data_IF_384584137322
#
_entry.id   IF_384584137322
#
_cell.length_a   1.000
_cell.length_b   1.000
_cell.length_c   1.000
_cell.angle_alpha   90.00
_cell.angle_beta   90.00
_cell.angle_gamma   90.00
#
_symmetry.space_group_name_H-M   'P 1'
#
loop_
_entity.id
_entity.type
_entity.pdbx_description
1 polymer ?
#
# COMPACT_ATOMS: atom_id res chain seq x y z
N UNK A 1 -26.42 -25.71 -3.95
CA UNK A 1 -24.91 -25.80 -4.76
C UNK A 1 -23.96 -26.61 -4.20
N UNK A 2 -22.90 -27.21 -4.75
CA UNK A 2 -22.28 -28.00 -3.84
C UNK A 2 -20.78 -26.87 -3.60
N UNK A 3 -20.41 -26.85 -2.63
CA UNK A 3 -19.62 -26.21 -1.93
C UNK A 3 -18.73 -26.39 -2.47
N UNK A 4 -17.73 -25.38 -2.34
CA UNK A 4 -16.28 -25.55 -2.86
C UNK A 4 -15.73 -26.02 -1.89
N UNK A 5 -14.71 -27.44 -2.00
CA UNK A 5 -13.84 -27.82 -1.08
C UNK A 5 -12.36 -26.72 -1.19
N UNK A 6 -12.53 -25.82 -0.66
CA UNK A 6 -11.46 -24.70 -0.55
C UNK A 6 -11.60 -24.08 0.83
N UNK A 7 -10.25 -23.60 1.44
CA UNK A 7 -10.31 -22.60 2.64
C UNK A 7 -10.19 -21.16 1.84
N UNK A 8 -10.88 -20.26 2.39
CA UNK A 8 -10.95 -19.63 2.14
C UNK A 8 -10.67 -18.09 3.35
N UNK A 9 -9.58 -17.33 3.41
CA UNK A 9 -9.61 -16.40 4.48
C UNK A 9 -9.93 -14.91 3.71
N UNK A 10 -10.92 -14.55 4.59
CA UNK A 10 -11.45 -12.77 4.43
C UNK A 10 -10.51 -11.97 5.12
N UNK A 11 -9.99 -10.83 4.99
CA UNK A 11 -9.31 -10.38 5.45
C UNK A 11 -9.83 -9.03 5.66
N UNK A 12 -10.25 -8.75 6.84
CA UNK A 12 -10.56 -7.06 6.42
C UNK A 12 -9.81 -6.01 7.62
N UNK A 13 -8.90 -4.87 7.42
CA UNK A 13 -8.27 -3.75 8.17
C UNK A 13 -9.53 -3.02 8.45
N UNK A 14 -9.51 -2.97 9.98
CA UNK A 14 -10.41 -1.99 10.81
C UNK A 14 -10.16 -0.77 11.24
N UNK A 15 -10.64 0.33 11.03
CA UNK A 15 -10.54 1.80 11.55
C UNK A 15 -11.37 2.25 12.58
N UNK A 16 -12.41 3.29 11.91
CA UNK A 16 -13.35 3.43 12.69
C UNK A 16 -14.57 3.05 12.10
N UNK A 17 -14.57 1.47 12.63
CA UNK A 17 -15.71 0.57 11.75
C UNK A 17 -17.16 0.03 12.96
N UNK A 18 -17.07 0.59 13.94
CA UNK A 18 -17.67 0.09 15.22
C UNK A 18 -19.38 0.19 14.79
N UNK A 19 -19.92 0.86 13.99
CA UNK A 19 -21.70 0.95 13.45
C UNK A 19 -21.49 -0.43 12.40
N UNK A 20 -20.60 -1.03 11.65
CA UNK A 20 -20.51 -1.79 10.32
C UNK A 20 -19.92 -3.12 10.77
N UNK A 21 -19.21 -3.28 11.52
CA UNK A 21 -18.40 -4.58 11.73
C UNK A 21 -19.20 -5.86 12.01
N UNK A 22 -20.19 -5.34 13.03
CA UNK A 22 -21.13 -6.58 13.33
C UNK A 22 -21.66 -6.68 11.67
N UNK A 23 -22.45 -6.57 11.34
CA UNK A 23 -23.32 -6.56 9.96
C UNK A 23 -22.52 -7.03 8.77
N UNK A 24 -20.97 -6.48 8.21
CA UNK A 24 -20.17 -6.58 7.48
C UNK A 24 -19.62 -8.18 7.65
N UNK A 25 -19.09 -8.74 8.97
CA UNK A 25 -18.65 -9.71 9.05
C UNK A 25 -20.07 -11.11 9.19
N UNK A 26 -20.98 -10.67 9.68
CA UNK A 26 -22.14 -11.77 9.64
C UNK A 26 -22.42 -11.89 7.75
N UNK A 27 -22.58 -11.14 7.34
CA UNK A 27 -22.93 -10.98 6.11
C UNK A 27 -21.49 -12.26 5.16
N UNK A 28 -20.75 -11.73 5.65
CA UNK A 28 -19.18 -12.40 4.72
C UNK A 28 -19.50 -14.30 5.47
N UNK A 29 -19.52 -13.80 6.79
CA UNK A 29 -19.60 -15.43 7.32
C UNK A 29 -20.61 -15.92 6.93
N UNK A 30 -21.62 -15.72 6.44
CA UNK A 30 -23.35 -16.29 5.70
C UNK A 30 -22.76 -16.83 4.30
N UNK A 31 -22.02 -15.59 3.63
CA UNK A 31 -22.06 -16.20 2.16
C UNK A 31 -20.67 -16.83 2.41
N UNK A 32 -19.86 -17.07 2.81
CA UNK A 32 -18.47 -17.83 2.81
C UNK A 32 -19.06 -19.13 3.39
N UNK A 33 -19.67 -19.37 4.36
CA UNK A 33 -20.61 -21.12 4.74
C UNK A 33 -21.27 -21.60 3.88
N UNK A 34 -22.16 -20.76 2.87
CA UNK A 34 -22.95 -21.56 1.76
C UNK A 34 -22.02 -21.43 0.35
N UNK A 35 -20.87 -20.76 0.16
CA UNK A 35 -20.01 -21.32 -0.87
C UNK A 35 -18.81 -22.19 -0.85
N UNK A 36 -18.49 -22.36 0.42
CA UNK A 36 -16.90 -23.03 1.03
C UNK A 36 -17.31 -23.90 1.84
N UNK A 37 -16.52 -25.05 1.72
CA UNK A 37 -16.18 -26.40 2.74
C UNK A 37 -15.48 -25.30 4.12
N UNK A 38 -14.74 -24.90 4.16
CA UNK A 38 -13.66 -24.29 5.38
C UNK A 38 -13.58 -22.48 4.88
N UNK A 39 -13.31 -21.82 6.02
CA UNK A 39 -12.85 -20.19 5.91
C UNK A 39 -12.54 -20.12 7.07
N UNK A 40 -12.11 -18.90 7.05
CA UNK A 40 -11.62 -17.91 8.49
C UNK A 40 -11.73 -16.41 8.11
N UNK A 41 -12.16 -15.66 9.39
CA UNK A 41 -12.35 -13.99 8.87
C UNK A 41 -11.25 -13.63 10.02
N UNK A 42 -10.12 -12.52 9.70
CA UNK A 42 -9.28 -12.17 10.23
C UNK A 42 -9.61 -10.93 10.32
N UNK A 43 -10.03 -10.10 11.53
CA UNK A 43 -9.78 -8.73 11.80
C UNK A 43 -8.47 -7.83 12.22
N UNK A 44 -8.16 -7.14 11.43
CA UNK A 44 -7.15 -6.64 12.17
C UNK A 44 -7.09 -5.13 12.67
N UNK A 45 -7.04 -4.84 13.84
CA UNK A 45 -7.36 -3.24 14.73
C UNK A 45 -5.88 -2.67 14.51
N UNK A 46 -6.16 -1.70 14.09
CA UNK A 46 -4.93 -0.87 13.86
C UNK A 46 -5.17 0.48 14.58
N UNK A 47 -4.67 0.49 15.56
CA UNK A 47 -4.79 1.90 16.08
C UNK A 47 -6.39 2.13 16.29
N UNK A 48 -6.97 0.86 16.14
CA UNK A 48 -9.05 1.52 16.27
C UNK A 48 -9.34 1.64 17.50
N UNK A 49 -10.30 2.59 17.65
CA UNK A 49 -11.00 3.21 18.79
C UNK A 49 -11.41 2.06 19.54
N UNK A 50 -12.10 2.31 20.71
CA UNK A 50 -12.35 1.42 21.66
C UNK A 50 -13.90 0.72 21.42
N UNK A 51 -14.79 1.94 20.52
CA UNK A 51 -15.54 1.47 20.07
C UNK A 51 -15.91 0.16 18.85
N UNK A 52 -14.67 0.58 18.10
CA UNK A 52 -14.06 -0.34 17.22
C UNK A 52 -13.77 -1.74 18.02
N UNK A 53 -12.55 -1.59 18.34
CA UNK A 53 -12.53 -2.62 19.78
C UNK A 53 -13.68 -4.00 20.17
N UNK A 54 -14.32 -3.16 20.95
CA UNK A 54 -15.71 -3.66 21.50
C UNK A 54 -16.70 -4.16 20.45
N UNK A 55 -16.82 -3.81 19.46
CA UNK A 55 -17.46 -4.55 18.45
C UNK A 55 -17.05 -5.67 17.71
N UNK A 56 -15.93 -5.62 17.17
CA UNK A 56 -14.91 -6.60 17.24
C UNK A 56 -15.27 -7.78 18.49
N UNK A 57 -14.58 -7.63 19.69
CA UNK A 57 -15.15 -8.46 20.25
C UNK A 57 -16.39 -9.40 20.06
N UNK A 58 -17.57 -8.28 20.19
CA UNK A 58 -18.78 -8.89 20.28
C UNK A 58 -19.14 -9.92 19.19
N UNK A 59 -18.31 -9.35 17.99
CA UNK A 59 -18.29 -10.30 16.59
C UNK A 59 -17.83 -11.42 17.02
N UNK A 60 -16.48 -11.61 17.69
CA UNK A 60 -15.53 -12.96 17.99
C UNK A 60 -16.46 -14.20 18.82
N UNK A 61 -17.48 -13.49 19.89
CA UNK A 61 -17.93 -14.60 20.69
C UNK A 61 -19.77 -15.02 20.07
N UNK A 62 -19.82 -14.43 18.50
CA UNK A 62 -21.02 -14.60 17.96
C UNK A 62 -20.68 -15.64 16.78
N UNK A 63 -19.78 -15.21 16.34
CA UNK A 63 -19.55 -15.99 14.81
C UNK A 63 -18.26 -17.02 14.59
N UNK A 64 -18.33 -17.68 14.90
CA UNK A 64 -17.57 -18.70 14.42
C UNK A 64 -16.38 -18.71 13.37
N UNK A 65 -15.00 -19.10 14.01
CA UNK A 65 -13.90 -18.82 12.45
C UNK A 65 -13.32 -17.10 12.29
N UNK A 66 -13.76 -16.79 13.25
CA UNK A 66 -13.25 -15.13 13.41
C UNK A 66 -11.95 -15.49 14.44
N UNK A 67 -11.00 -14.11 13.33
CA UNK A 67 -9.88 -14.11 14.46
C UNK A 67 -9.51 -12.60 14.44
N UNK A 68 -9.38 -11.96 15.83
CA UNK A 68 -8.97 -10.41 16.15
C UNK A 68 -7.32 -10.52 16.17
N UNK A 69 -6.88 -9.62 15.46
CA UNK A 69 -5.44 -9.56 15.90
C UNK A 69 -4.79 -8.03 15.99
N UNK A 70 -4.98 -7.05 16.98
CA UNK A 70 -4.73 -5.91 17.42
C UNK A 70 -3.15 -5.82 17.19
N UNK A 71 -2.88 -4.64 16.79
CA UNK A 71 -1.79 -4.05 16.42
C UNK A 71 -1.30 -3.01 17.44
N UNK A 72 -0.30 -2.67 18.15
CA UNK A 72 0.19 -1.86 19.36
C UNK A 72 -0.30 -0.28 18.89
N UNK A 73 0.14 -0.18 17.62
CA UNK A 73 -0.65 1.24 17.51
C UNK A 73 -0.95 1.44 16.26
N UNK A 74 -1.61 2.69 15.50
CA UNK A 74 -1.58 2.99 14.11
C UNK A 74 -0.43 3.01 13.55
N UNK A 75 -0.28 1.58 12.17
CA UNK A 75 0.71 1.54 11.60
C UNK A 75 0.69 1.62 10.05
N UNK A 76 -0.82 2.17 9.74
CA UNK A 76 -1.32 2.09 8.84
C UNK A 76 -2.24 1.03 8.14
N UNK A 77 -3.24 1.13 7.21
CA UNK A 77 -3.73 0.24 6.55
C UNK A 77 -3.01 -0.89 6.25
N UNK A 78 -1.82 -0.26 5.16
CA UNK A 78 -0.96 -1.64 4.59
C UNK A 78 -0.49 -2.42 5.27
N UNK A 79 0.15 -1.98 6.76
CA UNK A 79 0.63 -2.53 7.71
C UNK A 79 -0.23 -3.47 7.90
N UNK A 80 -1.36 -3.39 8.31
CA UNK A 80 -2.65 -4.31 9.00
C UNK A 80 -2.68 -4.94 8.21
N UNK A 81 -3.11 -5.01 6.46
CA UNK A 81 -2.99 -6.10 5.84
C UNK A 81 -2.08 -7.04 5.79
N UNK A 82 -0.85 -6.57 5.47
CA UNK A 82 0.32 -7.58 5.88
C UNK A 82 0.46 -8.30 7.17
N UNK A 83 -0.07 -7.75 8.51
CA UNK A 83 -0.15 -8.52 9.46
C UNK A 83 -1.61 -9.87 9.57
N UNK A 84 -1.94 -9.40 8.56
CA UNK A 84 -3.23 -10.40 8.98
C UNK A 84 -2.93 -11.15 7.81
N UNK A 85 -1.88 -10.93 6.27
CA UNK A 85 -1.65 -12.02 5.37
C UNK A 85 -0.51 -13.07 5.60
N UNK A 86 0.44 -13.07 6.60
CA UNK A 86 1.45 -13.59 7.22
C UNK A 86 1.11 -14.44 8.20
N UNK A 87 -0.19 -14.47 8.89
CA UNK A 87 -1.06 -14.96 9.81
C UNK A 87 -2.16 -15.62 8.65
N UNK A 88 -2.63 -15.56 7.87
CA UNK A 88 -3.93 -15.90 6.72
C UNK A 88 -3.20 -17.67 6.17
N UNK A 89 -4.07 -18.45 6.56
CA UNK A 89 -4.42 -19.89 5.93
C UNK A 89 -4.57 -20.21 4.97
N UNK A 90 -5.53 -19.28 4.17
CA UNK A 90 -6.91 -19.72 3.18
C UNK A 90 -5.85 -20.26 1.99
N UNK A 91 -6.38 -21.17 0.59
CA UNK A 91 -6.08 -21.07 -0.29
C UNK A 91 -5.95 -19.77 -1.33
N UNK A 92 -7.38 -19.16 -1.10
CA UNK A 92 -7.09 -17.86 -1.59
C UNK A 92 -7.55 -16.49 -0.22
N UNK A 93 -6.73 -15.53 -0.44
CA UNK A 93 -7.16 -14.44 0.94
C UNK A 93 -7.81 -13.30 0.13
N UNK A 94 -8.92 -12.63 0.83
CA UNK A 94 -9.52 -11.59 0.29
C UNK A 94 -8.93 -10.56 1.04
N UNK A 95 -8.36 -9.12 0.52
CA UNK A 95 -9.07 -8.45 1.32
C UNK A 95 -9.74 -7.73 1.27
N UNK A 96 -10.84 -7.43 2.16
CA UNK A 96 -12.25 -6.86 2.11
C UNK A 96 -12.46 -5.62 3.01
N UNK A 97 -11.88 -4.08 2.60
CA UNK A 97 -12.51 -3.23 3.52
C UNK A 97 -14.17 -2.73 3.74
N UNK A 98 -14.71 -3.01 5.26
CA UNK A 98 -15.77 -3.06 5.48
C UNK A 98 -16.84 -2.22 5.11
N UNK A 99 -16.01 -0.61 4.52
CA UNK A 99 -17.16 0.45 4.28
C UNK A 99 -17.81 0.35 2.87
N UNK A 100 -16.67 -0.33 2.30
CA UNK A 100 -16.65 -0.03 1.21
C UNK A 100 -17.22 -1.34 -0.09
N UNK A 101 -16.55 -2.55 0.35
CA UNK A 101 -16.50 -3.89 -0.60
C UNK A 101 -17.81 -4.48 -0.27
N UNK A 102 -18.50 -5.19 -1.49
CA UNK A 102 -19.95 -5.93 -0.68
C UNK A 102 -19.21 -7.45 -0.66
N UNK A 103 -19.71 -7.97 0.48
CA UNK A 103 -19.18 -9.71 0.34
C UNK A 103 -19.34 -10.48 -0.55
N UNK A 104 -20.78 -10.27 -0.93
CA UNK A 104 -21.67 -10.96 -2.07
C UNK A 104 -20.55 -11.53 -3.48
N UNK A 105 -19.48 -10.28 -4.01
CA UNK A 105 -18.75 -10.45 -5.02
C UNK A 105 -17.52 -11.42 -4.77
N UNK A 106 -17.20 -11.91 -3.30
CA UNK A 106 -16.17 -12.71 -3.18
C UNK A 106 -16.19 -14.27 -3.96
N UNK A 107 -17.26 -14.58 -4.18
CA UNK A 107 -17.05 -15.84 -5.08
C UNK A 107 -16.91 -16.21 -6.32
N UNK A 108 -17.20 -14.48 -6.96
CA UNK A 108 -16.72 -14.61 -8.20
C UNK A 108 -15.33 -14.23 -8.41
N UNK A 109 -15.11 -13.20 -7.77
CA UNK A 109 -13.64 -12.64 -7.67
C UNK A 109 -12.75 -14.45 -7.36
N UNK A 110 -13.32 -15.01 -5.95
CA UNK A 110 -12.40 -16.09 -6.25
C UNK A 110 -11.98 -17.05 -6.64
N UNK A 111 -13.34 -17.49 -7.57
CA UNK A 111 -13.56 -17.90 -9.07
C UNK A 111 -12.58 -17.62 -9.90
N UNK A 112 -12.65 -16.55 -10.39
CA UNK A 112 -11.44 -15.81 -11.43
C UNK A 112 -10.14 -15.66 -10.98
N UNK A 113 -9.40 -15.79 -9.63
CA UNK A 113 -8.22 -16.06 -9.16
C UNK A 113 -7.74 -17.44 -9.21
N UNK A 114 -8.65 -18.42 -9.52
CA UNK A 114 -8.52 -19.71 -9.05
C UNK A 114 -8.27 -20.02 -10.89
N UNK A 115 -8.63 -19.33 -11.51
CA UNK A 115 -8.34 -19.89 -12.92
C UNK A 115 -7.31 -18.87 -13.40
N UNK A 116 -7.15 -17.85 -12.93
CA UNK A 116 -5.62 -17.31 -13.42
C UNK A 116 -4.44 -17.60 -12.30
N UNK A 117 -4.77 -18.16 -11.18
CA UNK A 117 -3.54 -18.82 -10.55
C UNK A 117 -2.61 -17.46 -10.26
N UNK A 118 -3.42 -16.27 -9.66
CA UNK A 118 -2.26 -15.04 -9.57
C UNK A 118 -3.16 -13.93 -8.50
N UNK A 119 -3.47 -12.99 -8.98
CA UNK A 119 -4.08 -12.01 -8.27
C UNK A 119 -5.66 -11.24 -9.15
N UNK A 120 -6.83 -10.97 -8.53
CA UNK A 120 -7.62 -10.28 -8.80
C UNK A 120 -7.77 -8.82 -8.28
N UNK A 121 -7.72 -7.86 -9.03
CA UNK A 121 -7.93 -6.58 -9.00
C UNK A 121 -9.33 -6.02 -8.25
N UNK A 122 -10.39 -5.55 -7.69
CA UNK A 122 -11.13 -4.92 -7.81
C UNK A 122 -10.92 -3.32 -8.34
N UNK A 123 -11.79 -3.11 -9.13
CA UNK A 123 -11.47 -1.65 -10.25
C UNK A 123 -13.02 -1.06 -9.52
N UNK A 124 -13.07 0.28 -9.28
CA UNK A 124 -14.22 1.27 -9.15
C UNK A 124 -14.56 1.31 -10.86
N UNK A 125 -15.86 1.18 -10.97
CA UNK A 125 -16.40 1.50 -12.41
C UNK A 125 -17.32 2.28 -11.92
N UNK A 126 -17.54 3.20 -11.29
CA UNK A 126 -18.62 4.68 -11.06
C UNK A 126 -17.75 5.86 -11.41
N UNK A 127 -16.37 5.37 -12.43
CA UNK A 127 -15.64 6.83 -12.50
C UNK A 127 -14.94 7.98 -11.90
N UNK A 128 -13.77 7.83 -12.33
CA UNK A 128 -12.80 8.98 -12.09
C UNK A 128 -13.23 10.24 -11.28
N UNK A 129 -14.27 10.67 -10.40
CA UNK A 129 -14.88 11.95 -10.24
C UNK A 129 -13.22 12.76 -9.36
N UNK A 130 -13.04 13.49 -10.43
CA UNK A 130 -11.94 14.55 -9.97
C UNK A 130 -12.25 15.92 -10.76
N UNK A 131 -11.72 16.82 -10.26
CA UNK A 131 -12.00 18.09 -11.35
C UNK A 131 -10.55 17.67 -12.04
N UNK A 132 -9.97 19.27 -13.48
CA UNK A 132 -9.52 18.75 -14.83
C UNK A 132 -7.49 18.67 -14.04
N UNK A 133 -7.40 19.11 -13.08
CA UNK A 133 -6.14 19.61 -12.89
C UNK A 133 -5.78 18.35 -12.07
N UNK A 134 -6.56 17.96 -10.97
CA UNK A 134 -6.34 16.36 -10.95
C UNK A 134 -5.95 15.09 -11.77
N UNK A 135 -6.89 15.53 -12.91
CA UNK A 135 -6.93 14.49 -13.75
C UNK A 135 -5.63 14.27 -14.69
N UNK A 136 -5.02 15.22 -14.90
CA UNK A 136 -3.80 15.55 -15.61
C UNK A 136 -2.47 15.28 -14.55
N UNK A 137 -2.93 15.57 -12.84
CA UNK A 137 -1.89 14.99 -12.39
C UNK A 137 -1.93 13.47 -12.50
N UNK A 138 -2.83 12.58 -12.31
CA UNK A 138 -3.08 11.39 -12.41
C UNK A 138 -2.33 11.09 -13.72
N UNK A 139 -2.51 11.35 -14.59
CA UNK A 139 -2.44 10.81 -15.94
C UNK A 139 -0.75 10.97 -15.73
N UNK A 140 -0.26 11.92 -15.52
CA UNK A 140 1.09 12.40 -15.49
C UNK A 140 2.12 11.29 -14.62
N UNK A 141 1.00 10.89 -13.14
CA UNK A 141 1.56 9.92 -12.50
C UNK A 141 2.02 8.61 -13.14
N UNK A 142 0.77 8.11 -13.59
CA UNK A 142 0.50 6.96 -14.45
C UNK A 142 1.85 6.85 -15.24
N UNK A 143 1.74 8.08 -16.29
CA UNK A 143 3.14 8.12 -17.66
C UNK A 143 4.54 7.85 -16.62
N UNK A 144 4.61 8.67 -15.60
CA UNK A 144 5.57 8.08 -15.42
C UNK A 144 6.27 7.15 -14.91
N UNK A 145 5.07 6.35 -13.98
CA UNK A 145 5.19 5.09 -13.47
C UNK A 145 5.54 3.82 -14.50
N UNK A 146 4.55 4.39 -15.60
CA UNK A 146 4.86 3.18 -16.72
C UNK A 146 5.62 3.34 -17.16
N UNK A 147 6.84 4.66 -17.35
CA UNK A 147 8.07 5.06 -18.36
C UNK A 147 9.11 4.58 -17.82
N UNK A 148 9.29 4.96 -15.82
CA UNK A 148 10.60 4.52 -15.12
C UNK A 148 10.37 3.59 -14.48
N UNK A 149 9.29 3.45 -13.91
CA UNK A 149 9.38 1.92 -12.69
C UNK A 149 9.09 0.68 -14.08
N UNK A 150 8.43 0.95 -15.14
CA UNK A 150 7.59 0.23 -16.04
C UNK A 150 6.60 -1.06 -15.65
N UNK A 151 5.89 -0.22 -14.63
CA UNK A 151 5.27 -1.02 -13.91
C UNK A 151 3.84 -0.60 -14.28
N UNK A 152 2.34 -1.62 -14.53
CA UNK A 152 1.32 -0.99 -15.28
C UNK A 152 0.10 -0.92 -14.09
N UNK A 153 0.30 -0.44 -12.89
CA UNK A 153 -0.84 0.26 -12.55
C UNK A 153 -2.10 0.92 -12.95
N UNK A 154 -3.30 -0.50 -12.41
CA UNK A 154 -4.60 -0.69 -12.86
C UNK A 154 -5.09 0.37 -12.69
N UNK A 155 -5.83 1.79 -13.20
CA UNK A 155 -6.87 2.79 -13.08
C UNK A 155 -7.42 2.64 -12.17
N UNK A 156 -7.80 2.86 -11.12
CA UNK A 156 -9.29 2.94 -10.25
C UNK A 156 -9.00 1.95 -9.57
N UNK A 157 -7.85 0.79 -9.53
CA UNK A 157 -7.88 -0.41 -8.35
C UNK A 157 -8.17 0.03 -7.35
N UNK A 158 -8.72 -0.41 -6.45
CA UNK A 158 -9.68 -0.42 -5.15
C UNK A 158 -8.89 -1.20 -4.15
N UNK A 159 -9.07 -1.41 -2.57
CA UNK A 159 -8.16 -2.48 -1.77
C UNK A 159 -8.65 -3.94 -2.01
N UNK A 160 -9.76 -3.90 -2.43
CA UNK A 160 -10.53 -5.00 -2.45
C UNK A 160 -9.74 -6.22 -3.68
N UNK A 161 -9.63 -7.12 -2.91
CA UNK A 161 -8.14 -7.58 -3.68
C UNK A 161 -8.67 -9.22 -3.45
N UNK A 162 -8.36 -10.12 -4.37
CA UNK A 162 -7.80 -11.97 -4.05
C UNK A 162 -6.84 -12.10 -4.58
N UNK A 163 -6.36 -13.06 -3.54
CA UNK A 163 -4.99 -13.08 -3.79
C UNK A 163 -4.87 -14.63 -3.84
N UNK A 164 -4.21 -15.43 -4.49
CA UNK A 164 -3.70 -16.91 -4.41
C UNK A 164 -2.49 -16.98 -3.29
N UNK A 165 -2.66 -18.53 -2.38
CA UNK A 165 -1.73 -18.60 -1.83
C UNK A 165 0.11 -18.57 -2.64
N UNK A 166 -0.41 -19.02 -3.44
CA UNK A 166 1.17 -18.68 -3.72
C UNK A 166 2.04 -17.02 -3.61
N UNK A 167 0.93 -16.42 -4.37
CA UNK A 167 1.04 -15.19 -4.51
C UNK A 167 1.32 -15.10 -3.06
N UNK A 168 0.41 -14.68 -1.93
CA UNK A 168 0.39 -14.49 -0.41
C UNK A 168 1.98 -14.85 0.04
N UNK A 169 2.55 -16.45 -0.26
CA UNK A 169 3.77 -16.36 0.02
C UNK A 169 5.21 -15.46 -0.60
N UNK A 170 4.99 -15.14 -1.59
CA UNK A 170 5.59 -14.55 -2.61
C UNK A 170 5.89 -13.38 -1.37
N UNK A 171 4.79 -12.57 -1.12
CA UNK A 171 4.55 -10.83 -0.69
C UNK A 171 5.24 -11.42 0.70
N UNK A 172 4.90 -12.16 1.54
CA UNK A 172 5.43 -12.44 2.81
C UNK A 172 6.60 -12.64 2.98
N UNK A 173 7.49 -12.99 1.64
CA UNK A 173 8.78 -13.36 1.55
C UNK A 173 9.89 -11.68 1.54
N UNK A 174 9.12 -10.45 1.05
CA UNK A 174 9.50 -9.12 0.64
C UNK A 174 9.40 -8.32 2.25
N UNK A 175 10.63 -8.84 2.69
CA UNK A 175 10.83 -7.58 3.88
C UNK A 175 11.25 -6.34 4.15
N UNK A 176 11.63 -6.34 2.90
CA UNK A 176 11.83 -4.67 1.72
C UNK A 176 10.44 -3.89 2.21
N UNK A 177 10.09 -2.53 1.60
CA UNK A 177 9.80 -1.72 1.49
C UNK A 177 7.83 -1.91 1.65
N UNK A 178 7.49 -2.39 3.08
CA UNK A 178 6.12 -2.55 2.47
C UNK A 178 5.39 -1.78 2.90
N UNK A 179 5.91 -0.43 2.44
CA UNK A 179 4.65 1.04 2.66
C UNK A 179 3.35 0.74 1.37
N UNK A 180 3.51 -0.37 0.54
CA UNK A 180 2.88 -0.27 -0.39
C UNK A 180 2.85 -1.47 -1.47
N UNK A 181 1.97 -2.29 -0.55
CA UNK A 181 1.34 -3.77 -1.32
C UNK A 181 0.84 -3.54 -2.68
N UNK A 182 -0.19 -2.67 -3.23
CA UNK A 182 -0.18 -1.92 -4.32
C UNK A 182 1.28 -1.88 -5.56
N UNK A 183 2.53 -1.97 -5.17
CA UNK A 183 3.63 -1.95 -5.54
C UNK A 183 4.34 -3.43 -5.69
N UNK A 184 4.30 -3.58 -4.77
CA UNK A 184 5.18 -5.36 -4.82
C UNK A 184 3.93 -6.33 -5.20
N UNK A 185 2.72 -5.97 -5.63
CA UNK A 185 1.78 -7.10 -6.18
C UNK A 185 2.38 -6.71 -7.89
N UNK A 186 3.12 -5.84 -8.39
CA UNK A 186 3.14 -5.55 -9.70
C UNK A 186 4.61 -5.96 -10.10
N UNK A 187 5.50 -5.99 -8.78
CA UNK A 187 6.62 -6.30 -8.81
C UNK A 187 7.01 -7.95 -9.09
N UNK A 188 6.04 -9.04 -8.35
CA UNK A 188 5.86 -10.49 -8.25
C UNK A 188 5.95 -10.91 -9.58
N UNK A 189 5.44 -10.02 -10.54
CA UNK A 189 5.18 -10.52 -11.78
C UNK A 189 3.90 -11.57 -12.32
N UNK A 190 2.99 -11.97 -11.22
CA UNK A 190 2.14 -13.04 -11.64
C UNK A 190 1.06 -12.05 -12.63
N UNK A 191 0.07 -13.29 -13.11
CA UNK A 191 -0.91 -12.47 -13.38
C UNK A 191 -1.81 -12.08 -12.60
N UNK A 192 -2.65 -10.62 -12.95
CA UNK A 192 -3.18 -10.24 -12.40
C UNK A 192 -4.51 -9.77 -13.68
N UNK A 193 -6.06 -9.50 -12.58
CA UNK A 193 -7.18 -9.26 -13.62
C UNK A 193 -7.82 -8.31 -13.15
N UNK A 194 -8.30 -7.67 -13.74
CA UNK A 194 -9.39 -6.57 -13.27
C UNK A 194 -10.61 -7.00 -12.64
N UNK A 195 -11.71 -6.76 -11.97
CA UNK A 195 -12.84 -6.73 -11.65
C UNK A 195 -13.42 -5.64 -11.12
N UNK A 196 -14.15 -4.84 -12.43
CA UNK A 196 -15.07 -3.96 -12.11
C UNK A 196 -16.25 -4.08 -11.41
N UNK A 197 -16.54 -3.27 -10.45
CA UNK A 197 -17.74 -3.29 -9.24
C UNK A 197 -17.73 -1.67 -8.77
N UNK A 198 -18.87 -1.90 -8.64
CA UNK A 198 -19.23 -0.51 -7.54
C UNK A 198 -19.23 -0.74 -6.28
N UNK A 199 -18.19 0.42 -5.35
CA UNK A 199 -18.19 0.39 -4.07
C UNK A 199 -19.72 0.64 -3.42
N UNK A 200 -19.54 0.30 -2.08
CA UNK A 200 -20.80 0.68 -1.53
C UNK A 200 -20.63 1.80 -0.29
N UNK A 201 -20.88 2.48 -0.15
CA UNK A 201 -21.27 3.52 1.02
C UNK A 201 -22.04 2.89 2.47
N UNK A 202 -21.70 2.53 3.22
CA UNK A 202 -22.42 1.71 4.09
C UNK A 202 -22.77 2.87 5.61
N UNK A 203 -21.34 3.48 5.79
CA UNK A 203 -21.92 4.52 6.34
C UNK A 203 -22.16 6.17 6.04
N UNK A 204 -22.40 6.36 4.59
CA UNK A 204 -22.79 7.58 4.15
C UNK A 204 -21.48 8.34 4.32
N UNK A 205 -20.63 8.01 4.91
CA UNK A 205 -19.22 8.59 5.03
C UNK A 205 -18.37 8.65 3.55
N UNK A 206 -18.46 9.20 2.59
CA UNK A 206 -17.56 9.49 1.40
C UNK A 206 -16.16 9.66 2.30
N UNK A 207 -15.47 8.62 2.22
CA UNK A 207 -13.32 9.08 2.97
C UNK A 207 -13.42 9.67 1.74
N UNK A 208 -12.67 10.61 1.46
CA UNK A 208 -12.08 11.28 -0.04
C UNK A 208 -10.82 11.88 0.67
N UNK A 209 -9.86 11.12 0.44
CA UNK A 209 -8.38 11.32 0.80
C UNK A 209 -8.46 12.97 0.03
N UNK A 210 -7.56 13.43 0.84
CA UNK A 210 -7.38 15.16 0.44
C UNK A 210 -6.66 15.41 -0.87
N UNK A 211 -6.99 16.05 -1.58
CA UNK A 211 -5.85 16.26 -2.64
C UNK A 211 -4.39 15.91 -2.23
N UNK A 212 -4.02 16.94 -0.96
CA UNK A 212 -2.22 16.62 -0.10
C UNK A 212 -2.14 15.81 -0.16
N UNK A 213 -2.94 14.71 0.54
CA UNK A 213 -2.76 12.86 1.36
C UNK A 213 -2.15 12.36 -0.28
N UNK A 214 -3.29 12.65 -1.11
CA UNK A 214 -3.12 12.33 -2.48
C UNK A 214 -1.69 12.46 -3.15
N UNK A 215 -0.88 13.78 -3.11
CA UNK A 215 0.31 14.18 -3.94
C UNK A 215 1.26 13.69 -2.62
N UNK A 216 1.27 13.77 -1.48
CA UNK A 216 2.02 13.41 -0.57
C UNK A 216 2.37 11.55 -1.06
N UNK A 217 1.03 11.13 -1.06
CA UNK A 217 1.27 9.12 -1.31
C UNK A 217 2.19 9.17 -2.41
N UNK A 218 1.46 9.44 -3.86
CA UNK A 218 2.23 9.54 -4.81
C UNK A 218 4.14 10.31 -5.09
N UNK A 219 4.48 11.71 -3.87
CA UNK A 219 5.80 11.54 -3.81
C UNK A 219 6.50 10.55 -3.26
N UNK A 220 6.01 9.94 -1.92
CA UNK A 220 6.30 8.73 -1.23
C UNK A 220 6.48 7.44 -2.37
N UNK A 221 5.77 7.25 -3.27
CA UNK A 221 5.72 6.30 -4.08
C UNK A 221 7.06 5.94 -5.08
N UNK A 222 6.72 7.32 -5.60
CA UNK A 222 8.37 8.05 -6.25
C UNK A 222 9.26 7.90 -6.14
N UNK A 223 9.71 8.57 -4.73
CA UNK A 223 10.83 8.61 -4.05
C UNK A 223 11.29 7.01 -3.43
N UNK A 224 10.40 6.39 -2.74
CA UNK A 224 10.74 5.06 -2.34
C UNK A 224 10.99 3.74 -3.61
N UNK A 225 10.46 4.03 -4.71
CA UNK A 225 10.51 3.09 -5.46
C UNK A 225 11.52 3.32 -7.21
N UNK A 226 11.83 4.51 -7.18
CA UNK A 226 12.65 5.25 -8.27
C UNK A 226 14.14 5.87 -7.97
N UNK A 227 14.89 5.42 -8.31
CA UNK A 227 15.65 5.58 -8.64
C UNK A 227 16.27 6.77 -9.11
N UNK A 228 15.12 7.71 -9.73
CA UNK A 228 15.21 8.61 -10.97
C UNK A 228 15.47 9.57 -10.12
N UNK A 229 14.76 9.91 -9.04
CA UNK A 229 15.16 11.52 -8.48
C UNK A 229 16.79 11.69 -8.23
N UNK A 230 16.99 10.33 -7.53
CA UNK A 230 18.90 10.42 -7.23
C UNK A 230 19.42 10.68 -8.40
N UNK A 231 19.32 10.16 -9.25
CA UNK A 231 19.52 10.08 -10.96
C UNK A 231 19.35 11.73 -11.31
N UNK A 232 18.47 12.37 -11.47
CA UNK A 232 18.15 13.97 -11.69
C UNK A 232 18.95 14.51 -10.67
N UNK A 233 19.29 14.27 -9.30
CA UNK A 233 20.30 15.20 -8.77
C UNK A 233 21.83 15.09 -8.99
N UNK A 234 22.03 13.85 -9.37
CA UNK A 234 23.59 13.30 -9.92
C UNK A 234 23.98 14.31 -11.08
N UNK A 235 22.92 14.48 -12.01
CA UNK A 235 22.93 15.35 -13.32
C UNK A 235 22.66 16.55 -13.00
N UNK A 236 22.16 17.26 -12.02
CA UNK A 236 22.35 18.20 -11.54
C UNK A 236 23.20 18.79 -10.98
N UNK A 237 24.06 18.09 -10.52
CA UNK A 237 25.45 18.23 -9.55
C UNK A 237 26.43 18.14 -10.91
N UNK A 238 26.64 17.27 -11.71
CA UNK A 238 27.60 17.11 -13.15
C UNK A 238 26.99 18.63 -13.94
N UNK A 239 25.93 18.98 -13.81
CA UNK A 239 25.51 20.44 -14.90
C UNK A 239 25.87 21.69 -14.19
N UNK A 240 25.84 21.42 -12.75
CA UNK A 240 26.33 22.73 -11.86
C UNK A 240 28.07 22.79 -12.13
N UNK A 241 28.86 21.78 -11.92
CA UNK A 241 30.06 21.63 -12.20
C UNK A 241 30.55 21.87 -13.44
N UNK A 242 29.87 21.61 -14.81
CA UNK A 242 30.68 21.74 -15.86
C UNK A 242 30.55 23.36 -15.91
N UNK A 243 29.34 23.88 -15.37
CA UNK A 243 28.83 25.08 -15.29
C UNK A 243 30.11 26.34 -14.52
N UNK A 244 30.78 25.94 -13.44
CA UNK A 244 31.88 26.28 -12.94
C UNK A 244 32.87 26.19 -13.70
N UNK A 245 33.46 24.72 -14.26
CA UNK A 245 34.60 24.55 -14.84
C UNK A 245 34.39 25.96 -15.97
N UNK A 246 33.52 25.76 -17.24
CA UNK A 246 33.24 26.99 -18.33
C UNK A 246 33.70 28.76 -17.36
N UNK A 247 32.95 28.77 -16.33
CA UNK A 247 33.40 29.55 -15.53
C UNK A 247 34.41 30.13 -14.95
N UNK A 248 35.20 29.26 -14.93
CA UNK A 248 36.77 29.50 -14.38
C UNK A 248 37.82 29.71 -15.37
N UNK A 249 37.61 29.06 -16.74
CA UNK A 249 38.04 28.79 -18.23
C UNK A 249 37.79 30.55 -18.40
N UNK A 250 36.40 30.69 -18.07
CA UNK A 250 36.20 32.23 -19.16
C UNK A 250 37.12 33.07 -18.15
N UNK A 251 36.92 33.24 -16.38
CA UNK A 251 37.83 33.87 -15.43
C UNK A 251 39.39 34.02 -16.12
N UNK A 252 39.68 33.01 -16.25
CA UNK A 252 41.55 32.92 -16.73
C UNK A 252 41.21 33.45 -17.89
N UNK A 253 40.92 33.19 -18.95
CA UNK A 253 40.96 33.77 -20.19
C UNK A 253 40.81 35.38 -20.29
N UNK A 254 40.00 36.15 -19.42
CA UNK A 254 40.25 37.59 -19.06
C UNK A 254 41.06 37.93 -18.85
N UNK A 255 41.67 36.97 -17.43
CA UNK A 255 42.92 37.47 -16.81
C UNK A 255 44.00 37.09 -17.55
N UNK A 256 43.73 36.69 -18.82
CA UNK A 256 45.42 36.70 -19.46
C UNK A 256 45.18 37.91 -20.52
N UNK A 257 44.04 37.88 -20.97
CA UNK A 257 44.14 38.93 -22.41
C UNK A 257 43.44 40.08 -21.68
N UNK A 258 42.81 40.80 -20.40
CA UNK A 258 42.63 41.98 -20.23
C UNK A 258 43.46 42.44 -19.15
N UNK A 259 43.87 43.41 -19.15
CA UNK A 259 44.96 44.42 -18.52
C UNK A 259 44.44 45.35 -17.23
N UNK A 260 43.23 45.69 -17.50
CA UNK A 260 42.41 46.21 -16.78
C UNK A 260 40.72 45.75 -16.34
N UNK A 261 40.83 44.71 -15.56
CA UNK A 261 39.45 43.68 -15.30
C UNK A 261 38.79 45.07 -13.97
N UNK A 262 37.49 45.38 -14.52
CA UNK A 262 36.82 45.90 -13.71
C UNK A 262 36.45 45.04 -12.22
N UNK A 263 35.90 45.51 -11.50
CA UNK A 263 36.02 44.71 -10.40
C UNK A 263 34.55 43.68 -10.45
N UNK A 264 34.39 42.63 -10.54
CA UNK A 264 33.73 41.85 -10.64
C UNK A 264 32.73 40.88 -9.46
N UNK A 265 32.81 41.94 -8.64
CA UNK A 265 32.46 41.31 -7.33
C UNK A 265 31.16 40.62 -7.31
N UNK A 266 30.13 41.37 -8.01
CA UNK A 266 28.46 41.11 -8.67
C UNK A 266 28.43 40.05 -8.80
N UNK A 267 29.45 39.72 -10.19
CA UNK A 267 29.43 38.43 -10.79
C UNK A 267 29.86 36.93 -9.94
N UNK A 268 31.44 37.28 -9.54
CA UNK A 268 31.13 36.17 -8.21
C UNK A 268 30.38 35.88 -6.92
N UNK A 269 29.24 36.84 -6.49
CA UNK A 269 28.37 36.82 -5.89
C UNK A 269 27.70 36.36 -6.23
N UNK A 270 26.95 36.17 -7.35
CA UNK A 270 26.12 35.58 -8.17
C UNK A 270 26.42 34.29 -8.08
N UNK A 271 27.35 34.05 -8.83
CA UNK A 271 27.91 32.71 -9.24
C UNK A 271 27.96 31.49 -7.85
N UNK A 272 28.62 32.57 -7.06
CA UNK A 272 28.58 31.60 -5.60
C UNK A 272 27.42 31.33 -4.82
N UNK A 273 26.08 32.43 -5.17
CA UNK A 273 24.91 32.16 -5.09
C UNK A 273 24.30 31.13 -5.48
N UNK A 274 24.59 31.04 -6.56
CA UNK A 274 23.57 29.73 -8.10
C UNK A 274 24.01 28.53 -7.45
N UNK A 275 25.91 28.49 -6.95
CA UNK A 275 26.92 27.26 -6.55
C UNK A 275 26.25 26.66 -5.13
N UNK A 276 25.95 27.58 -4.63
CA UNK A 276 25.43 27.16 -3.28
C UNK A 276 24.23 26.99 -2.75
N UNK A 277 23.41 27.62 -3.83
CA UNK A 277 21.72 26.58 -4.31
C UNK A 277 21.69 25.43 -4.49
N UNK A 278 22.47 24.64 -5.53
CA UNK A 278 22.92 23.43 -6.07
C UNK A 278 23.39 22.93 -4.89
N UNK A 279 24.48 22.92 -4.29
CA UNK A 279 25.05 22.45 -3.17
C UNK A 279 23.92 21.81 -2.10
N UNK A 280 23.14 22.81 -1.70
CA UNK A 280 22.34 22.73 -0.48
C UNK A 280 21.33 21.65 -0.99
N UNK A 281 20.95 21.97 -2.27
CA UNK A 281 19.80 21.21 -2.95
C UNK A 281 19.98 19.79 -2.59
N UNK A 282 21.05 19.59 -3.34
CA UNK A 282 22.13 18.19 -3.52
C UNK A 282 22.14 17.48 -2.04
N UNK A 283 22.40 18.46 -1.13
CA UNK A 283 22.61 17.87 0.59
C UNK A 283 21.39 17.25 1.10
N UNK A 284 20.50 18.13 0.89
CA UNK A 284 19.20 17.91 1.06
C UNK A 284 18.25 17.06 0.58
N UNK A 285 18.59 16.53 -0.52
CA UNK A 285 17.87 15.13 -1.19
C UNK A 285 18.95 14.15 -0.64
N UNK A 286 20.48 14.24 -0.68
CA UNK A 286 21.39 13.19 0.10
C UNK A 286 20.66 12.88 1.34
N UNK A 287 20.71 13.54 2.22
CA UNK A 287 20.15 13.64 3.42
C UNK A 287 18.82 12.65 3.64
N UNK A 288 18.14 12.71 2.70
CA UNK A 288 16.61 12.38 2.67
C UNK A 288 17.12 10.80 2.10
N UNK A 289 18.00 10.05 1.32
CA UNK A 289 18.31 8.98 1.08
C UNK A 289 18.85 8.42 2.20
N UNK A 290 19.86 8.79 2.77
CA UNK A 290 20.72 8.58 3.75
C UNK A 290 19.52 8.46 5.11
N UNK A 291 18.47 9.27 5.26
CA UNK A 291 17.46 8.83 6.13
C UNK A 291 17.20 7.52 5.84
N UNK A 292 16.33 7.53 4.79
CA UNK A 292 15.96 5.82 4.15
C UNK A 292 16.67 4.92 4.75
N UNK A 293 18.16 5.00 3.97
CA UNK A 293 19.19 3.95 3.91
C UNK A 293 19.20 3.36 6.07
N UNK A 294 19.15 4.42 6.51
CA UNK A 294 19.38 4.14 7.91
C UNK A 294 18.23 3.78 8.90
N UNK A 295 17.10 3.53 8.10
CA UNK A 295 15.28 3.36 8.37
C UNK A 295 15.73 1.75 8.12
N UNK A 296 15.95 1.72 7.10
CA UNK A 296 16.18 0.15 6.65
C UNK A 296 17.01 -0.55 6.91
N UNK A 297 18.18 -0.17 6.92
CA UNK A 297 19.53 -0.34 8.10
C UNK A 297 19.03 -1.28 9.46
N UNK A 298 18.12 -0.62 10.50
CA UNK A 298 17.31 -0.64 11.44
C UNK A 298 17.28 -1.81 11.74
N UNK A 299 16.56 -2.44 10.54
CA UNK A 299 15.63 -4.30 11.25
C UNK A 299 14.70 -3.98 11.62
N UNK A 300 14.30 -3.32 12.23
CA UNK A 300 12.87 -3.35 13.13
C UNK A 300 11.60 -3.74 12.57
N UNK A 301 11.25 -4.31 12.93
CA UNK A 301 9.64 -5.18 12.63
C UNK A 301 9.01 -3.58 12.38
N UNK A 302 8.06 -4.18 11.28
CA UNK A 302 7.31 -3.70 10.43
C UNK A 302 6.45 -3.05 11.41
N UNK A 303 5.50 -3.90 11.93
CA UNK A 303 4.47 -3.77 13.20
C UNK A 303 4.34 -4.67 14.61
N UNK A 304 4.26 -4.45 15.50
CA UNK A 304 3.73 -5.16 16.58
C UNK A 304 2.64 -5.61 16.99
N UNK A 305 2.19 -7.11 17.37
CA UNK A 305 1.16 -7.40 17.26
C UNK A 305 1.65 -7.04 19.17
N UNK A 306 -0.04 -6.61 19.66
CA UNK A 306 -0.22 -6.80 20.89
C UNK A 306 -1.11 -7.72 21.39
N UNK A 307 -1.97 -8.03 20.77
CA UNK A 307 -2.84 -9.15 21.06
C UNK A 307 -3.63 -9.61 20.00
N UNK A 308 -4.13 -11.30 20.30
CA UNK A 308 -4.83 -11.72 19.58
C UNK A 308 -5.54 -12.69 20.25
N UNK A 309 -6.78 -12.65 19.32
CA UNK A 309 -8.46 -12.99 20.20
C UNK A 309 -8.75 -13.90 19.30
N UNK A 310 -9.37 -15.01 19.55
CA UNK A 310 -10.03 -16.12 18.61
C UNK A 310 -11.65 -16.24 19.20
N UNK A 311 -12.41 -16.45 18.05
CA UNK A 311 -13.55 -16.85 18.18
C UNK A 311 -13.79 -18.14 19.14
N UNK A 312 -14.39 -19.05 19.54
CA UNK A 312 -14.53 -20.19 20.19
C UNK A 312 -13.74 -21.65 19.04
N UNK A 313 -14.68 -20.96 17.87
CA UNK A 313 -14.41 -22.29 17.07
C UNK A 313 -13.56 -21.74 15.76
N UNK A 314 -12.15 -22.07 15.64
CA UNK A 314 -11.15 -21.67 14.44
C UNK A 314 -11.69 -22.30 13.34
N UNK A 315 -12.02 -23.58 13.06
CA UNK A 315 -12.33 -24.11 11.96
C UNK A 315 -13.37 -24.99 12.36
N UNK A 316 -14.40 -25.21 11.16
CA UNK A 316 -15.28 -26.12 11.78
C UNK A 316 -14.58 -27.62 10.53
N UNK A 317 -14.98 -28.55 11.33
CA UNK A 317 -14.72 -29.72 10.27
C UNK A 317 -16.27 -30.42 10.07
N UNK A 318 -15.93 -31.76 8.82
CA UNK A 318 -17.38 -32.27 7.78
C UNK A 318 -18.50 -32.55 8.64
N UNK A 319 -17.92 -32.47 10.31
CA UNK A 319 -18.58 -32.60 11.36
C UNK A 319 -19.59 -31.73 12.22
N UNK A 320 -19.01 -30.37 11.82
CA UNK A 320 -18.87 -29.03 12.23
C UNK A 320 -18.31 -29.05 14.13
N UNK A 321 -17.68 -30.19 13.83
CA UNK A 321 -16.67 -29.69 15.22
C UNK A 321 -16.06 -28.90 15.52
N UNK A 322 -15.24 -28.59 16.32
CA UNK A 322 -14.21 -27.93 16.94
C UNK A 322 -13.23 -28.65 16.01
N UNK A 323 -12.16 -28.05 15.81
CA UNK A 323 -10.48 -28.84 15.66
C UNK A 323 -9.75 -28.47 16.40
N UNK A 324 -9.78 -27.51 17.23
CA UNK A 324 -8.95 -26.91 18.42
C UNK A 324 -9.36 -27.97 19.61
N UNK A 325 -9.19 -28.74 19.86
CA UNK A 325 -9.71 -29.35 21.20
C UNK A 325 -9.15 -28.39 22.55
N UNK A 326 -9.71 -27.91 23.32
CA UNK A 326 -9.79 -27.22 24.51
C UNK A 326 -8.80 -28.18 25.74
N UNK A 327 -7.16 -27.57 25.41
CA UNK A 327 -6.10 -28.35 26.13
C UNK A 327 -6.50 -27.56 27.05
N UNK A 328 -7.16 -28.63 28.60
CA UNK A 328 -7.15 -28.68 29.72
C UNK A 328 -5.74 -28.43 30.57
#
# INVERSE_FOLDING_TARGET
>A
MERADLLVTVLMPLHEDAAIIGTVVEETSTMLTQNYTHHEIILVADGSDEATLAAAQAVLAKIPCVRLIMLSRDFGRELSVLAGLETSIGDYVVILVPETDPPSLIPQMVAKCRDLDGMVNGVDSSGVRGGPVRRILKNLFHAYMRRFLKTELLPGCTDFRVLSRRMVNALTQFRESYHQLRMLTTTVGYRRCAFPYTPLSRSGKIMRKGFIEELHEAIDIIVTHSRQPLRLVSWMGWFAGFLNVLYVLYAALIYLFKKDVAPGWTTLSVQHGVMFFFVFSLLAILSEYVGRILEESRGRPLYLVSDEKNSPVLHLDADQRNVVKDSK
#
